data_IF_616737006071
#
_entry.id   IF_616737006071
#
_cell.length_a   1.000
_cell.length_b   1.000
_cell.length_c   1.000
_cell.angle_alpha   90.00
_cell.angle_beta   90.00
_cell.angle_gamma   90.00
#
_symmetry.space_group_name_H-M   'P 1'
#
loop_
_entity.id
_entity.type
_entity.pdbx_description
1 polymer ?
#
# COMPACT_ATOMS: atom_id res chain seq x y z
N UNK A 1 -14.56 10.19 35.47
CA UNK A 1 -16.26 10.36 35.65
C UNK A 1 -16.86 9.11 35.74
N UNK A 2 -17.95 8.38 36.10
CA UNK A 2 -18.73 7.14 36.21
C UNK A 2 -18.95 6.44 35.19
N UNK A 3 -18.65 5.28 35.02
CA UNK A 3 -18.17 4.74 34.01
C UNK A 3 -20.07 4.08 33.52
N UNK A 4 -20.74 4.71 33.54
CA UNK A 4 -22.40 4.71 32.97
C UNK A 4 -22.44 5.75 32.63
N UNK A 5 -22.33 7.02 32.92
CA UNK A 5 -21.99 8.05 32.46
C UNK A 5 -21.19 8.35 31.12
N UNK A 6 -20.20 7.84 30.88
CA UNK A 6 -19.31 7.69 29.71
C UNK A 6 -20.20 7.23 29.01
N UNK A 7 -20.64 5.68 29.23
CA UNK A 7 -21.03 4.71 28.46
C UNK A 7 -22.36 5.49 27.64
N UNK A 8 -23.19 6.34 28.40
CA UNK A 8 -24.52 6.57 27.83
C UNK A 8 -24.37 7.90 27.06
N UNK A 9 -23.54 8.97 27.61
CA UNK A 9 -23.27 10.34 26.87
C UNK A 9 -21.83 10.69 25.78
N UNK A 10 -20.78 9.52 25.89
CA UNK A 10 -20.05 9.47 25.16
C UNK A 10 -20.10 8.60 23.91
N UNK A 11 -20.15 9.00 22.76
CA UNK A 11 -20.17 8.04 21.48
C UNK A 11 -19.36 7.77 20.99
N UNK A 12 -18.60 6.53 19.98
CA UNK A 12 -17.87 6.36 19.22
C UNK A 12 -18.61 5.79 17.95
N UNK A 13 -18.17 5.87 16.89
CA UNK A 13 -18.74 5.48 15.69
C UNK A 13 -18.18 5.27 14.42
N UNK A 14 -17.17 4.47 14.39
CA UNK A 14 -16.76 3.83 13.00
C UNK A 14 -17.10 3.06 11.98
N UNK A 15 -17.40 3.90 10.90
CA UNK A 15 -17.58 2.92 9.47
C UNK A 15 -16.51 3.07 8.73
N UNK A 16 -16.06 1.47 7.47
CA UNK A 16 -15.46 1.38 6.90
C UNK A 16 -15.56 0.84 5.75
N UNK A 17 -15.55 1.45 4.73
CA UNK A 17 -16.02 0.53 3.45
C UNK A 17 -14.46 0.18 2.55
N UNK A 18 -14.41 -0.77 1.84
CA UNK A 18 -13.11 -1.39 1.65
C UNK A 18 -13.38 -2.20 -0.17
N UNK A 19 -13.24 -1.39 -1.07
CA UNK A 19 -12.79 -2.84 -2.37
C UNK A 19 -11.25 -2.79 -2.38
N UNK A 20 -11.12 -4.53 -2.36
CA UNK A 20 -10.02 -4.56 -3.12
C UNK A 20 -10.78 -5.97 -4.60
N UNK A 21 -9.65 -5.91 -4.72
CA UNK A 21 -9.80 -6.66 -6.37
C UNK A 21 -8.30 -6.73 -7.04
N UNK A 22 -8.16 -7.81 -7.55
CA UNK A 22 -7.32 -8.11 -8.57
C UNK A 22 -7.22 -8.41 -10.01
N UNK A 23 -6.79 -8.21 -11.30
CA UNK A 23 -6.72 -8.73 -12.55
C UNK A 23 -5.11 -9.26 -13.01
N UNK A 24 -5.45 -10.11 -13.25
CA UNK A 24 -4.24 -10.63 -14.30
C UNK A 24 -4.75 -11.44 -15.65
N UNK A 25 -4.04 -10.78 -16.95
CA UNK A 25 -4.02 -11.87 -17.39
C UNK A 25 -2.67 -12.47 -18.05
N UNK A 26 -2.33 -13.53 -18.87
CA UNK A 26 -1.32 -13.92 -19.23
C UNK A 26 -1.70 -14.50 -20.68
N UNK A 27 -0.43 -13.98 -21.35
CA UNK A 27 -0.82 -13.97 -23.21
C UNK A 27 0.15 -15.35 -23.42
N UNK A 28 0.38 -17.04 -23.59
CA UNK A 28 1.04 -17.61 -24.63
C UNK A 28 1.29 -16.71 -25.84
N UNK A 29 2.68 -16.29 -26.43
CA UNK A 29 2.96 -15.70 -27.90
C UNK A 29 3.31 -16.92 -28.61
N UNK A 30 4.29 -17.99 -27.83
CA UNK A 30 4.58 -18.67 -28.39
C UNK A 30 4.93 -20.14 -27.32
N UNK A 31 5.27 -21.56 -27.77
CA UNK A 31 5.84 -22.55 -26.65
C UNK A 31 6.65 -21.75 -25.58
N UNK A 32 7.60 -21.09 -25.87
CA UNK A 32 9.02 -20.54 -25.24
C UNK A 32 9.02 -18.82 -25.21
N UNK A 33 7.90 -18.10 -25.08
CA UNK A 33 7.34 -16.71 -24.52
C UNK A 33 6.09 -16.79 -24.46
N UNK A 34 5.94 -16.05 -22.93
CA UNK A 34 4.81 -15.50 -22.62
C UNK A 34 5.11 -14.17 -22.33
N UNK A 35 3.94 -13.31 -22.09
CA UNK A 35 3.97 -12.10 -21.53
C UNK A 35 2.61 -11.99 -20.70
N UNK A 36 2.72 -11.52 -18.93
CA UNK A 36 1.32 -11.44 -18.44
C UNK A 36 1.65 -9.67 -17.47
N UNK A 37 0.35 -9.66 -17.27
CA UNK A 37 0.16 -8.14 -16.86
C UNK A 37 -0.78 -8.67 -15.90
N UNK A 38 -0.31 -8.13 -14.80
CA UNK A 38 -1.04 -7.93 -13.31
C UNK A 38 -1.17 -6.86 -12.83
N UNK A 39 -2.55 -6.33 -12.16
CA UNK A 39 -2.94 -5.35 -11.49
C UNK A 39 -3.78 -5.70 -10.16
N UNK A 40 -3.15 -4.62 -9.00
CA UNK A 40 -3.75 -5.08 -7.55
C UNK A 40 -4.66 -3.38 -7.03
N UNK A 41 -5.84 -3.55 -6.98
CA UNK A 41 -6.33 -2.48 -6.28
C UNK A 41 -6.76 -2.67 -5.07
N UNK A 42 -6.31 -1.57 -3.73
CA UNK A 42 -6.95 -2.18 -2.40
C UNK A 42 -7.19 -0.41 -2.12
N UNK A 43 -9.01 -0.16 -1.92
CA UNK A 43 -8.81 1.04 -1.64
C UNK A 43 -10.29 1.29 -0.32
N UNK A 44 -9.68 1.99 0.76
CA UNK A 44 -10.75 2.22 1.95
C UNK A 44 -11.24 3.58 2.07
N UNK A 45 -12.33 3.81 2.33
CA UNK A 45 -12.30 4.78 3.40
C UNK A 45 -13.25 4.32 4.78
N UNK A 46 -12.40 5.07 6.16
CA UNK A 46 -12.63 5.02 7.17
C UNK A 46 -13.14 6.05 7.77
N UNK A 47 -14.43 5.96 7.72
CA UNK A 47 -15.41 7.46 8.68
C UNK A 47 -15.19 7.12 10.22
N UNK A 48 -14.61 8.09 10.82
CA UNK A 48 -14.93 7.93 12.43
C UNK A 48 -15.67 9.18 13.09
N UNK A 49 -16.64 8.91 14.22
CA UNK A 49 -17.07 10.10 14.38
C UNK A 49 -17.15 10.02 16.29
N UNK A 50 -16.47 10.94 16.70
CA UNK A 50 -16.19 11.05 18.22
C UNK A 50 -17.48 12.12 18.91
N UNK A 51 -18.63 11.94 19.78
CA UNK A 51 -19.49 12.57 20.36
C UNK A 51 -18.71 12.52 22.23
N UNK A 52 -18.58 13.76 23.00
CA UNK A 52 -18.10 13.57 24.30
C UNK A 52 -19.69 14.44 24.52
N UNK A 53 -20.15 13.98 25.63
CA UNK A 53 -21.21 14.80 26.37
C UNK A 53 -20.70 15.93 27.12
N UNK A 54 -21.68 16.71 27.40
CA UNK A 54 -21.32 18.17 28.19
C UNK A 54 -21.67 16.87 29.94
N UNK A 55 -20.96 18.16 30.86
CA UNK A 55 -20.41 17.80 32.10
C UNK A 55 -19.72 16.77 32.31
N UNK A 56 -19.13 16.38 31.58
CA UNK A 56 -18.11 15.45 31.98
C UNK A 56 -16.65 15.54 32.70
N UNK A 57 -15.89 15.34 33.15
CA UNK A 57 -14.39 15.85 34.12
C UNK A 57 -13.72 15.45 33.04
N UNK A 58 -13.90 14.95 31.60
CA UNK A 58 -12.69 14.03 30.60
C UNK A 58 -11.48 15.79 30.59
N UNK A 59 -11.72 16.05 30.09
CA UNK A 59 -10.94 17.73 29.77
C UNK A 59 -11.64 19.05 30.07
N UNK A 60 -11.17 19.88 30.47
CA UNK A 60 -11.99 21.40 30.94
C UNK A 60 -12.19 21.88 29.31
N UNK A 61 -12.02 22.01 28.23
CA UNK A 61 -12.17 22.58 27.59
C UNK A 61 -13.21 22.34 26.76
N UNK A 62 -13.74 20.61 27.12
CA UNK A 62 -15.13 20.02 26.22
C UNK A 62 -16.21 19.86 27.24
N UNK A 63 -16.11 20.87 28.38
CA UNK A 63 -16.88 20.50 29.54
C UNK A 63 -18.28 20.51 29.21
N UNK A 64 -18.77 21.30 28.13
CA UNK A 64 -19.81 21.86 27.29
C UNK A 64 -19.77 20.84 25.88
N UNK A 65 -19.22 19.66 25.66
CA UNK A 65 -19.27 19.02 25.00
C UNK A 65 -18.22 18.99 23.96
N UNK A 66 -17.86 17.81 23.09
CA UNK A 66 -17.17 17.85 22.03
C UNK A 66 -18.03 16.82 20.73
N UNK A 67 -17.46 17.40 19.50
CA UNK A 67 -17.71 16.01 18.62
C UNK A 67 -16.70 16.60 17.55
N UNK A 68 -16.00 15.35 16.56
CA UNK A 68 -15.20 15.34 15.93
C UNK A 68 -15.60 14.21 14.90
N UNK A 69 -15.08 14.56 13.86
CA UNK A 69 -15.24 13.81 12.85
C UNK A 69 -13.90 13.60 11.49
N UNK A 70 -13.46 12.46 11.57
CA UNK A 70 -12.37 12.15 10.74
C UNK A 70 -12.54 11.29 9.71
N UNK A 71 -12.44 11.70 8.62
CA UNK A 71 -12.24 10.90 7.25
C UNK A 71 -10.68 10.73 6.56
N UNK A 72 -10.67 8.98 6.97
CA UNK A 72 -9.23 8.73 6.00
C UNK A 72 -9.97 7.89 4.88
N UNK A 73 -9.06 8.13 3.77
CA UNK A 73 -9.12 7.76 2.50
C UNK A 73 -7.44 6.88 2.32
N UNK A 74 -7.78 5.65 1.92
CA UNK A 74 -6.58 5.07 1.45
C UNK A 74 -6.67 4.39 0.19
N UNK A 75 -6.07 4.62 -1.07
CA UNK A 75 -5.86 3.54 -2.31
C UNK A 75 -4.71 3.44 -2.20
N UNK A 76 -4.47 2.10 -3.00
CA UNK A 76 -3.19 1.50 -3.21
C UNK A 76 -3.37 0.76 -4.59
N UNK A 77 -2.47 1.04 -5.32
CA UNK A 77 -2.57 0.58 -7.01
C UNK A 77 -1.34 -0.13 -7.31
N UNK A 78 -1.31 -1.82 -7.35
CA UNK A 78 0.05 -2.02 -8.33
C UNK A 78 -0.46 -2.35 -9.46
N UNK A 79 1.04 -2.73 -10.32
CA UNK A 79 0.66 -2.74 -11.68
C UNK A 79 2.18 -3.97 -11.91
N UNK A 80 2.16 -4.36 -12.78
CA UNK A 80 3.32 -5.99 -13.18
C UNK A 80 3.38 -6.20 -14.42
N UNK A 81 3.99 -5.52 -15.48
CA UNK A 81 4.12 -6.00 -16.78
C UNK A 81 5.11 -7.43 -16.80
N UNK A 82 5.50 -8.50 -16.93
CA UNK A 82 6.50 -9.47 -17.28
C UNK A 82 6.57 -10.11 -18.19
N UNK A 83 7.53 -10.52 -19.16
CA UNK A 83 8.06 -11.03 -19.73
C UNK A 83 8.96 -12.18 -19.85
N UNK A 84 8.51 -13.73 -20.39
CA UNK A 84 9.65 -14.58 -20.38
C UNK A 84 9.88 -15.20 -21.47
N UNK A 85 11.36 -15.47 -21.84
CA UNK A 85 11.37 -16.36 -22.91
C UNK A 85 12.66 -17.71 -22.30
N UNK A 86 11.99 -18.55 -22.92
CA UNK A 86 12.58 -19.94 -22.61
C UNK A 86 12.60 -20.48 -23.78
N UNK A 87 14.55 -21.02 -23.96
CA UNK A 87 15.04 -21.69 -25.39
C UNK A 87 16.01 -22.85 -24.75
N UNK A 88 15.84 -24.18 -25.55
CA UNK A 88 17.39 -24.89 -25.27
C UNK A 88 18.17 -24.65 -26.38
N UNK A 89 19.15 -24.98 -26.26
CA UNK A 89 20.08 -25.37 -27.83
C UNK A 89 20.93 -26.39 -27.15
N UNK A 90 20.90 -27.58 -27.70
CA UNK A 90 21.57 -28.69 -27.16
C UNK A 90 21.44 -28.96 -25.61
N UNK A 91 22.60 -29.25 -24.89
CA UNK A 91 22.93 -29.40 -23.42
C UNK A 91 22.70 -28.35 -22.93
N UNK A 92 22.46 -26.84 -23.31
CA UNK A 92 22.06 -25.48 -22.82
C UNK A 92 20.87 -24.74 -22.73
N UNK A 93 20.15 -25.03 -21.64
CA UNK A 93 18.71 -24.31 -21.40
C UNK A 93 18.68 -22.77 -20.89
N UNK A 94 18.20 -21.71 -21.58
CA UNK A 94 18.16 -20.61 -21.06
C UNK A 94 16.95 -20.07 -20.92
N UNK A 95 16.84 -18.81 -19.68
CA UNK A 95 15.84 -18.25 -19.49
C UNK A 95 15.55 -17.09 -18.72
N UNK A 96 15.07 -16.53 -19.54
CA UNK A 96 15.29 -14.63 -19.89
C UNK A 96 13.96 -14.42 -19.30
N UNK A 97 14.05 -13.43 -17.64
CA UNK A 97 12.61 -13.21 -17.51
C UNK A 97 13.70 -11.09 -17.44
N UNK A 98 12.12 -10.52 -18.06
CA UNK A 98 12.25 -9.07 -17.64
C UNK A 98 10.95 -8.91 -16.74
N UNK A 99 10.78 -7.40 -16.35
CA UNK A 99 9.31 -7.09 -15.99
C UNK A 99 9.66 -5.60 -15.49
N UNK A 100 8.19 -4.95 -15.36
CA UNK A 100 8.85 -3.39 -14.46
C UNK A 100 7.01 -3.56 -14.23
N UNK A 101 7.63 -3.23 -12.31
CA UNK A 101 6.28 -3.16 -11.38
C UNK A 101 6.26 -1.48 -10.97
N UNK A 102 5.14 -1.09 -10.87
CA UNK A 102 4.68 0.15 -10.30
C UNK A 102 3.84 0.19 -8.92
N UNK A 103 4.21 0.83 -8.08
CA UNK A 103 3.21 0.38 -6.66
C UNK A 103 2.87 2.15 -6.38
N UNK A 104 1.34 2.83 -6.25
CA UNK A 104 0.69 3.96 -6.49
C UNK A 104 0.03 4.09 -5.18
N UNK A 105 0.89 4.24 -3.91
CA UNK A 105 -0.20 4.35 -2.45
C UNK A 105 -0.55 6.11 -2.32
N UNK A 106 -1.90 6.18 -1.87
CA UNK A 106 -2.02 7.45 -1.95
C UNK A 106 -2.99 7.23 -0.31
N UNK A 107 -3.11 8.60 0.08
CA UNK A 107 -4.14 8.63 1.36
C UNK A 107 -4.33 10.31 1.45
N UNK A 108 -5.28 10.36 2.07
CA UNK A 108 -6.18 11.63 2.34
C UNK A 108 -6.75 11.41 3.80
N UNK A 109 -6.21 12.53 4.53
CA UNK A 109 -7.06 12.50 5.84
C UNK A 109 -7.52 14.05 6.31
N UNK A 110 -9.10 13.94 6.22
CA UNK A 110 -9.31 15.33 6.71
C UNK A 110 -10.24 14.94 8.23
N UNK A 111 -9.91 15.80 8.92
CA UNK A 111 -10.55 16.19 10.73
C UNK A 111 -11.10 17.35 10.96
N UNK A 112 -11.82 17.42 11.71
CA UNK A 112 -12.93 18.53 12.42
C UNK A 112 -13.20 18.05 13.40
N UNK A 113 -13.09 19.28 14.26
CA UNK A 113 -13.07 19.09 15.63
C UNK A 113 -14.26 20.51 15.94
N UNK A 114 -15.01 20.39 16.99
CA UNK A 114 -15.95 21.10 17.90
C UNK A 114 -15.83 21.40 18.98
N UNK A 115 -15.87 21.92 20.09
CA UNK A 115 -15.71 21.91 21.08
C UNK A 115 -16.75 22.93 22.32
N UNK A 116 -16.77 22.66 23.92
CA UNK A 116 -17.26 23.94 24.30
C UNK A 116 -18.74 24.77 23.53
N UNK A 117 -19.60 23.92 23.31
CA UNK A 117 -20.40 24.17 22.38
C UNK A 117 -21.74 25.07 23.12
N UNK A 118 -22.31 26.11 22.60
CA UNK A 118 -23.31 26.95 23.20
C UNK A 118 -24.39 26.73 23.75
N UNK A 119 -24.84 25.30 23.12
CA UNK A 119 -26.42 24.85 23.78
C UNK A 119 -25.44 23.41 23.77
N UNK A 120 -25.56 23.27 24.59
CA UNK A 120 -24.97 21.16 25.22
C UNK A 120 -25.49 20.06 24.71
N UNK A 121 -24.92 18.93 24.57
CA UNK A 121 -25.52 18.05 23.24
C UNK A 121 -26.64 17.72 22.29
N UNK A 122 -26.37 19.31 21.61
CA UNK A 122 -26.47 19.69 20.58
C UNK A 122 -25.22 19.69 19.55
N UNK A 123 -24.44 18.19 18.92
CA UNK A 123 -23.42 17.88 18.43
C UNK A 123 -23.68 18.62 16.78
N UNK A 124 -23.25 19.93 16.17
CA UNK A 124 -23.05 20.70 15.21
C UNK A 124 -21.70 21.19 15.36
N UNK A 125 -21.21 21.21 14.61
CA UNK A 125 -19.83 22.43 14.10
C UNK A 125 -20.27 23.90 14.67
N UNK A 126 -21.18 24.22 14.13
CA UNK A 126 -22.02 25.50 14.13
C UNK A 126 -22.61 25.77 15.36
N UNK A 127 -22.13 24.39 16.11
CA UNK A 127 -22.70 24.53 17.64
C UNK A 127 -21.05 25.56 18.85
N UNK A 128 -20.90 26.01 18.05
CA UNK A 128 -19.24 26.64 18.67
C UNK A 128 -18.76 27.56 18.11
N UNK A 129 -18.02 28.45 18.67
CA UNK A 129 -17.30 29.93 18.39
C UNK A 129 -16.08 29.09 17.17
N UNK A 130 -15.65 30.04 16.50
CA UNK A 130 -14.65 29.86 15.46
C UNK A 130 -13.26 29.62 16.62
N UNK A 131 -13.04 30.33 17.93
CA UNK A 131 -11.96 29.61 18.54
C UNK A 131 -12.12 28.19 19.26
N UNK A 132 -13.25 27.58 18.93
CA UNK A 132 -13.02 26.15 19.68
C UNK A 132 -13.35 25.31 18.56
N UNK A 133 -13.41 25.61 17.27
CA UNK A 133 -13.16 24.69 16.31
C UNK A 133 -11.77 24.67 15.88
N UNK A 134 -11.35 23.15 15.25
CA UNK A 134 -10.61 22.94 14.64
C UNK A 134 -10.70 21.96 13.19
N UNK A 135 -9.44 22.50 12.51
CA UNK A 135 -10.19 21.63 11.05
C UNK A 135 -8.59 21.13 10.26
N UNK A 136 -8.46 20.13 10.38
CA UNK A 136 -6.91 19.81 9.49
C UNK A 136 -7.06 18.28 8.28
N UNK A 137 -6.45 19.31 7.09
CA UNK A 137 -6.32 18.36 5.93
C UNK A 137 -4.79 17.90 5.54
N UNK A 138 -4.76 16.36 5.52
CA UNK A 138 -3.52 15.78 4.69
C UNK A 138 -3.50 14.84 3.27
N UNK A 139 -2.60 14.78 3.28
CA UNK A 139 -2.68 13.95 1.65
C UNK A 139 -1.13 13.84 1.19
N UNK A 140 -1.02 12.49 0.90
CA UNK A 140 0.20 11.91 0.90
C UNK A 140 0.38 10.95 -0.46
N UNK A 141 1.25 11.38 -1.39
CA UNK A 141 1.41 10.33 -2.13
C UNK A 141 2.65 9.72 -2.66
N UNK A 142 3.07 8.24 -2.82
CA UNK A 142 4.07 8.18 -2.88
C UNK A 142 3.78 6.71 -3.62
N UNK A 143 4.94 6.91 -5.03
CA UNK A 143 5.34 6.10 -6.44
C UNK A 143 6.74 5.22 -6.57
N UNK A 144 6.33 4.19 -6.26
CA UNK A 144 7.86 2.95 -6.63
C UNK A 144 7.65 2.34 -7.60
N UNK A 145 8.73 2.73 -8.87
CA UNK A 145 8.41 2.09 -9.84
C UNK A 145 9.68 1.45 -9.89
N UNK A 146 9.68 -0.04 -10.37
CA UNK A 146 10.84 -1.24 -10.80
C UNK A 146 11.20 -1.40 -12.09
N UNK A 147 11.95 -1.54 -12.77
CA UNK A 147 12.77 -2.26 -13.26
C UNK A 147 13.55 -3.65 -13.08
N UNK A 148 12.95 -4.82 -13.48
CA UNK A 148 13.76 -6.10 -13.33
C UNK A 148 13.97 -7.04 -14.53
N UNK A 149 15.31 -7.85 -14.02
CA UNK A 149 15.79 -8.71 -15.13
C UNK A 149 16.01 -9.75 -14.39
N UNK A 150 16.00 -11.02 -15.25
CA UNK A 150 16.60 -12.49 -14.57
C UNK A 150 16.77 -13.25 -15.99
N UNK A 151 18.51 -13.34 -15.48
CA UNK A 151 18.90 -14.47 -16.84
C UNK A 151 19.40 -15.45 -15.90
N UNK A 152 18.86 -17.02 -16.70
CA UNK A 152 19.06 -18.38 -15.88
C UNK A 152 19.66 -19.19 -17.26
N UNK A 153 20.95 -19.54 -17.09
CA UNK A 153 21.62 -20.82 -17.95
C UNK A 153 22.12 -21.80 -17.11
N UNK A 154 21.52 -23.14 -17.70
CA UNK A 154 21.74 -24.00 -17.31
C UNK A 154 22.73 -24.95 -18.23
N UNK A 155 23.21 -26.24 -18.27
CA UNK A 155 23.80 -26.60 -19.02
C UNK A 155 24.01 -27.99 -18.21
N UNK A 156 23.43 -29.16 -18.99
CA UNK A 156 23.18 -30.43 -18.87
C UNK A 156 22.69 -31.10 -17.57
N UNK A 157 21.50 -30.40 -17.03
CA UNK A 157 20.97 -30.18 -15.59
C UNK A 157 22.14 -29.89 -14.44
N UNK A 158 23.56 -29.97 -14.47
CA UNK A 158 24.36 -29.72 -13.40
C UNK A 158 25.24 -28.55 -13.08
N UNK A 159 25.12 -27.91 -14.33
CA UNK A 159 25.74 -26.77 -13.51
C UNK A 159 24.55 -25.12 -13.90
N UNK A 160 24.42 -24.52 -13.30
CA UNK A 160 23.20 -23.57 -13.33
C UNK A 160 24.24 -21.84 -12.74
N UNK A 161 23.94 -21.22 -13.48
CA UNK A 161 24.07 -19.97 -13.53
C UNK A 161 22.89 -18.41 -13.31
N UNK A 162 22.83 -18.28 -12.34
CA UNK A 162 21.25 -17.21 -12.45
C UNK A 162 21.89 -15.52 -12.45
N UNK A 163 21.95 -14.71 -12.76
CA UNK A 163 21.74 -13.24 -12.91
C UNK A 163 20.89 -12.05 -12.98
N UNK A 164 20.53 -11.62 -12.01
CA UNK A 164 19.37 -10.60 -11.88
C UNK A 164 20.16 -9.44 -11.28
N UNK A 165 18.80 -8.18 -11.55
CA UNK A 165 18.96 -6.89 -11.69
C UNK A 165 17.76 -6.07 -11.35
N UNK A 166 17.79 -5.36 -10.38
CA UNK A 166 16.70 -4.82 -10.48
C UNK A 166 16.83 -2.94 -9.70
N UNK A 167 16.25 -1.96 -10.74
CA UNK A 167 16.38 -0.60 -10.30
C UNK A 167 15.13 -0.34 -10.29
N UNK A 168 15.34 0.42 -8.61
CA UNK A 168 13.74 1.09 -8.18
C UNK A 168 14.04 2.65 -8.02
N UNK A 169 13.00 3.25 -8.69
CA UNK A 169 12.72 4.46 -8.80
C UNK A 169 11.69 4.98 -7.30
N UNK A 170 12.21 5.75 -6.55
CA UNK A 170 10.45 6.39 -5.60
C UNK A 170 10.90 8.07 -5.73
N UNK A 171 9.40 8.19 -6.22
CA UNK A 171 8.79 9.28 -5.69
C UNK A 171 8.99 9.95 -4.29
N UNK A 172 9.67 9.55 -3.18
CA UNK A 172 9.52 10.19 -1.89
C UNK A 172 11.22 10.68 -1.58
N UNK A 173 11.71 10.68 -2.56
CA UNK A 173 13.41 10.59 -2.38
C UNK A 173 14.03 11.52 -3.50
N UNK A 174 14.75 12.70 -3.23
CA UNK A 174 14.97 13.51 -3.96
C UNK A 174 15.88 13.05 -5.40
N UNK A 175 15.94 13.71 -6.38
CA UNK A 175 15.61 13.48 -7.66
C UNK A 175 16.88 12.89 -7.88
N UNK A 176 18.37 13.09 -7.03
CA UNK A 176 19.80 12.93 -7.45
C UNK A 176 19.77 11.39 -6.94
N UNK A 177 19.36 11.14 -5.69
CA UNK A 177 19.06 9.70 -5.26
C UNK A 177 17.90 8.88 -5.16
N UNK A 178 16.88 9.30 -6.29
CA UNK A 178 15.64 8.28 -5.84
C UNK A 178 15.85 7.10 -7.26
N UNK A 179 16.85 6.54 -7.32
CA UNK A 179 17.36 5.66 -8.02
C UNK A 179 17.96 4.42 -7.07
N UNK A 180 17.88 3.12 -6.98
CA UNK A 180 18.56 2.21 -6.47
C UNK A 180 18.62 1.35 -7.30
N UNK A 181 19.81 0.27 -7.92
CA UNK A 181 20.23 -0.41 -8.05
C UNK A 181 20.55 -1.91 -7.20
N UNK A 182 20.20 -3.21 -7.62
CA UNK A 182 20.02 -4.32 -6.57
C UNK A 182 20.74 -5.37 -7.68
N UNK A 183 21.84 -5.55 -7.77
CA UNK A 183 22.26 -6.99 -8.46
C UNK A 183 22.42 -8.28 -7.52
N UNK A 184 22.65 -8.88 -8.75
CA UNK A 184 22.45 -10.50 -7.47
C UNK A 184 23.23 -11.55 -8.98
N UNK A 185 24.52 -12.30 -8.68
CA UNK A 185 24.97 -13.27 -9.41
C UNK A 185 24.96 -14.87 -8.42
N UNK A 186 24.08 -15.63 -8.80
CA UNK A 186 24.23 -16.94 -7.58
C UNK A 186 25.05 -18.29 -9.14
N UNK A 187 25.42 -19.40 -8.38
CA UNK A 187 25.62 -20.38 -9.17
C UNK A 187 24.95 -21.66 -8.17
N UNK A 188 25.18 -23.22 -9.06
CA UNK A 188 24.59 -23.99 -8.58
C UNK A 188 25.29 -25.27 -9.39
N UNK A 189 26.05 -25.92 -8.20
CA UNK A 189 26.22 -27.62 -9.31
C UNK A 189 26.00 -28.85 -8.42
N UNK A 190 25.16 -29.30 -9.25
CA UNK A 190 24.89 -30.65 -8.94
C UNK A 190 25.85 -31.86 -9.43
N UNK A 191 26.35 -32.46 -8.54
CA UNK A 191 27.67 -33.20 -9.08
C UNK A 191 27.01 -34.73 -9.37
N UNK A 192 25.68 -35.05 -8.62
CA UNK A 192 25.25 -36.63 -8.52
C UNK A 192 24.94 -36.24 -10.63
N UNK A 193 23.97 -36.04 -11.43
CA UNK A 193 23.95 -35.92 -12.41
C UNK A 193 25.37 -36.50 -13.26
N UNK A 194 26.91 -35.55 -12.91
CA UNK A 194 27.68 -36.64 -13.71
C UNK A 194 28.00 -38.05 -13.24
N UNK A 195 27.15 -39.15 -12.65
CA UNK A 195 26.72 -40.28 -12.18
C UNK A 195 25.60 -40.71 -13.14
N UNK A 196 25.04 -40.23 -13.35
CA UNK A 196 23.73 -40.94 -14.05
C UNK A 196 23.68 -41.19 -15.98
N UNK A 197 25.17 -40.72 -15.91
CA UNK A 197 25.39 -41.81 -17.91
C UNK A 197 25.11 -43.08 -17.90
#
# INVERSE_FOLDING_TARGET
DNPYWILNKNKMQDQTERFTGNFSVKADITDWWWISYRMGIDSYTTDNSNKIGAGGVYKVAWQNGMYSENSYRFRYLSTNLMTNINKSFGDFNFNLMLGTSTDDTRTWSNSRMAWNFEVPNFYSFDNATDANRDFSSSRSEKRLIGVFGEFRADWKNTLFLTVSGRNDWSSTLPLANRSYFYPSVSGSFVFTELFNE
#
